data_IF_324922645349
#
_entry.id   IF_324922645349
#
_cell.length_a   1.000
_cell.length_b   1.000
_cell.length_c   1.000
_cell.angle_alpha   90.00
_cell.angle_beta   90.00
_cell.angle_gamma   90.00
#
_symmetry.space_group_name_H-M   'P 1'
#
loop_
_entity.id
_entity.type
_entity.pdbx_description
1 polymer ?
#
# COMPACT_ATOMS: atom_id res chain seq x y z
N UNK A 1 -17.54 21.24 -18.36
CA UNK A 1 -16.48 22.00 -17.58
C UNK A 1 -16.03 20.85 -16.81
N UNK A 2 -13.92 20.20 -17.25
CA UNK A 2 -13.42 19.44 -16.98
C UNK A 2 -12.44 20.00 -16.21
N UNK A 3 -12.22 19.60 -14.74
CA UNK A 3 -11.55 20.28 -14.10
C UNK A 3 -10.15 20.30 -14.77
N UNK A 4 -9.57 20.00 -15.66
CA UNK A 4 -8.32 20.44 -16.63
C UNK A 4 -8.54 21.95 -16.84
N UNK A 5 -9.95 22.64 -17.38
CA UNK A 5 -10.57 23.45 -17.83
C UNK A 5 -10.52 24.78 -17.05
N UNK A 6 -9.76 24.28 -15.58
CA UNK A 6 -9.93 25.44 -14.56
C UNK A 6 -8.35 25.88 -14.20
N UNK A 7 -7.56 25.12 -15.14
CA UNK A 7 -6.32 25.77 -14.89
C UNK A 7 -5.72 26.97 -15.35
N UNK A 8 -4.30 27.36 -14.52
CA UNK A 8 -4.52 28.75 -14.98
C UNK A 8 -5.31 29.72 -14.79
N UNK A 9 -6.61 29.72 -14.49
CA UNK A 9 -7.65 30.82 -14.43
C UNK A 9 -7.51 31.42 -13.08
N UNK A 10 -7.36 33.15 -12.76
CA UNK A 10 -7.94 34.07 -11.56
C UNK A 10 -8.82 33.70 -10.19
N UNK A 11 -8.65 33.38 -9.13
CA UNK A 11 -9.38 33.15 -8.14
C UNK A 11 -10.86 33.89 -8.44
N UNK A 12 -10.73 35.06 -9.32
CA UNK A 12 -12.16 35.66 -9.66
C UNK A 12 -12.69 35.81 -11.09
N UNK A 13 -12.24 34.29 -11.79
CA UNK A 13 -12.84 33.58 -12.94
C UNK A 13 -14.00 33.43 -12.63
N UNK A 14 -15.11 33.87 -13.76
CA UNK A 14 -16.36 33.13 -13.76
C UNK A 14 -16.57 31.71 -13.59
N UNK A 15 -15.48 30.93 -14.55
CA UNK A 15 -16.03 29.63 -14.40
C UNK A 15 -15.18 28.86 -12.87
N UNK A 16 -14.54 29.54 -12.75
CA UNK A 16 -14.29 28.94 -11.20
C UNK A 16 -15.51 29.03 -10.24
N UNK A 17 -15.98 29.94 -10.46
CA UNK A 17 -17.25 30.65 -9.47
C UNK A 17 -18.69 29.61 -9.54
N UNK A 18 -18.63 29.28 -10.88
CA UNK A 18 -19.90 28.08 -11.48
C UNK A 18 -19.51 26.82 -11.56
N UNK A 19 -18.33 26.45 -11.01
CA UNK A 19 -17.32 25.02 -10.29
C UNK A 19 -17.80 24.96 -9.17
N UNK A 20 -17.66 25.89 -8.38
CA UNK A 20 -17.81 26.01 -6.62
C UNK A 20 -19.38 25.81 -6.31
N UNK A 21 -20.22 26.88 -7.17
CA UNK A 21 -21.64 26.27 -7.12
C UNK A 21 -22.17 25.01 -7.34
N UNK A 22 -21.71 24.66 -8.78
CA UNK A 22 -22.03 23.51 -8.87
C UNK A 22 -21.99 22.50 -7.75
N UNK A 23 -20.39 22.71 -7.13
CA UNK A 23 -19.85 21.70 -5.89
C UNK A 23 -20.99 21.79 -5.04
N UNK A 24 -21.56 23.14 -4.35
CA UNK A 24 -22.46 23.73 -3.24
C UNK A 24 -23.53 22.86 -3.37
N UNK A 25 -23.97 22.99 -4.85
CA UNK A 25 -25.23 22.29 -5.06
C UNK A 25 -25.50 20.99 -5.09
N UNK A 26 -24.26 20.20 -5.51
CA UNK A 26 -23.93 18.43 -5.19
C UNK A 26 -24.35 18.19 -3.91
N UNK A 27 -23.19 18.94 -2.89
CA UNK A 27 -23.37 18.62 -1.03
C UNK A 27 -24.43 19.03 -0.75
N UNK A 28 -25.61 19.95 -1.33
CA UNK A 28 -26.60 20.80 -0.65
C UNK A 28 -26.06 21.36 0.48
N UNK A 29 -24.91 22.26 0.09
CA UNK A 29 -24.31 23.31 1.14
C UNK A 29 -24.71 24.59 0.56
N UNK A 30 -24.89 25.94 1.24
CA UNK A 30 -24.79 27.18 0.84
C UNK A 30 -23.94 28.10 1.44
N UNK A 31 -23.76 28.98 1.18
CA UNK A 31 -22.65 30.12 1.40
C UNK A 31 -21.39 29.49 1.58
N UNK A 32 -20.95 28.96 0.70
CA UNK A 32 -19.30 28.23 0.99
C UNK A 32 -18.54 28.92 0.80
N UNK A 33 -17.76 29.76 1.59
CA UNK A 33 -16.69 30.71 1.62
C UNK A 33 -15.20 29.46 1.81
N UNK A 34 -14.04 29.83 1.28
CA UNK A 34 -12.93 29.35 1.25
C UNK A 34 -12.32 29.64 2.47
N UNK A 35 -11.54 29.41 3.21
CA UNK A 35 -10.61 29.38 4.08
C UNK A 35 -8.93 30.28 3.21
N UNK A 36 -8.72 31.23 3.31
CA UNK A 36 -7.18 31.50 2.69
C UNK A 36 -6.43 30.90 3.48
N UNK A 37 -5.10 30.40 2.86
CA UNK A 37 -3.60 30.10 3.21
C UNK A 37 -2.87 31.11 2.29
N UNK A 38 -2.04 32.18 2.70
CA UNK A 38 -1.41 32.64 1.58
C UNK A 38 0.11 32.82 2.25
N UNK A 39 1.05 32.49 1.23
CA UNK A 39 2.32 32.33 0.95
C UNK A 39 3.11 33.21 0.18
N UNK A 40 4.38 33.52 0.55
CA UNK A 40 5.03 34.26 -0.90
C UNK A 40 5.17 33.37 -2.48
N UNK A 41 4.85 32.03 -2.51
CA UNK A 41 4.90 31.66 -3.59
C UNK A 41 3.68 30.21 -3.85
N UNK A 42 2.68 30.60 -3.16
CA UNK A 42 1.41 29.89 -3.27
C UNK A 42 0.00 30.12 -2.01
N UNK A 43 -0.59 30.32 -2.71
CA UNK A 43 -2.30 30.73 -1.98
C UNK A 43 -3.20 29.84 -2.04
N UNK A 44 -3.40 29.41 -0.81
CA UNK A 44 -4.51 28.11 -0.94
C UNK A 44 -6.21 28.58 -0.54
N UNK A 45 -6.74 28.18 -1.47
CA UNK A 45 -8.04 28.54 -1.42
C UNK A 45 -8.73 27.33 -0.73
N UNK A 46 -9.11 26.76 0.73
CA UNK A 46 -9.51 25.65 1.23
C UNK A 46 -11.28 25.47 1.23
N UNK A 47 -11.82 24.78 0.61
CA UNK A 47 -13.27 24.96 0.58
C UNK A 47 -13.59 23.54 1.28
N UNK A 48 -13.06 23.16 2.60
CA UNK A 48 -13.68 22.11 3.56
C UNK A 48 -15.12 21.48 3.40
N UNK A 49 -15.87 21.84 3.00
CA UNK A 49 -17.38 21.58 3.38
C UNK A 49 -17.21 20.79 2.26
N UNK A 50 -16.52 21.27 0.60
CA UNK A 50 -16.94 20.56 -0.65
C UNK A 50 -15.55 19.72 -0.83
N UNK A 51 -14.67 19.64 -0.02
CA UNK A 51 -13.98 18.35 -0.43
C UNK A 51 -12.61 18.93 -1.21
N UNK A 52 -12.60 19.95 -1.30
CA UNK A 52 -11.30 20.31 -2.33
C UNK A 52 -10.45 21.71 -1.96
N UNK A 53 -9.44 21.48 -2.58
CA UNK A 53 -8.32 22.78 -2.36
C UNK A 53 -7.77 22.93 -3.19
N UNK A 54 -7.84 24.85 -3.64
CA UNK A 54 -7.01 25.19 -4.50
C UNK A 54 -6.14 25.89 -4.69
N UNK A 55 -4.91 25.58 -5.27
CA UNK A 55 -3.71 25.96 -5.19
C UNK A 55 -3.62 27.18 -6.02
N UNK A 56 -3.23 28.19 -5.66
CA UNK A 56 -2.82 29.50 -7.05
C UNK A 56 -1.19 29.84 -6.74
N UNK A 57 -0.80 30.21 -7.90
CA UNK A 57 0.74 30.43 -7.71
C UNK A 57 0.86 31.80 -8.22
N UNK A 58 1.25 32.69 -7.43
CA UNK A 58 1.50 34.10 -7.66
C UNK A 58 2.35 34.08 -9.31
N UNK A 59 1.96 35.30 -9.96
CA UNK A 59 2.48 35.48 -11.23
C UNK A 59 2.42 36.89 -11.05
N UNK A 60 3.41 37.22 -12.06
CA UNK A 60 3.88 39.22 -12.20
C UNK A 60 4.74 40.02 -10.94
N UNK A 61 5.48 38.75 -10.41
CA UNK A 61 6.62 39.30 -9.83
C UNK A 61 5.66 39.47 -8.18
N UNK A 62 4.06 39.18 -8.22
CA UNK A 62 3.55 39.54 -7.04
C UNK A 62 4.02 38.27 -5.68
N UNK A 63 4.47 38.56 -4.35
CA UNK A 63 4.73 37.88 -3.09
C UNK A 63 4.15 38.32 -2.55
N UNK A 64 2.56 37.32 -2.00
CA UNK A 64 1.65 37.93 -0.57
C UNK A 64 2.13 37.98 0.45
N UNK A 65 2.06 37.97 1.61
CA UNK A 65 2.63 37.98 2.90
C UNK A 65 1.75 36.76 3.77
N UNK A 66 2.20 36.19 4.67
CA UNK A 66 1.61 35.03 5.21
C UNK A 66 0.75 35.68 6.48
N UNK A 67 -0.66 35.13 6.04
CA UNK A 67 -1.97 36.24 6.51
C UNK A 67 -2.66 36.96 5.77
N UNK A 68 -2.05 37.19 5.00
CA UNK A 68 -3.42 38.05 3.57
C UNK A 68 -4.65 37.22 3.71
N UNK A 69 -5.78 38.18 3.15
CA UNK A 69 -6.87 37.80 3.52
C UNK A 69 -7.01 37.78 1.80
N UNK A 70 -8.35 37.54 1.90
CA UNK A 70 -9.14 37.46 0.14
C UNK A 70 -9.20 38.76 -0.15
N UNK A 71 -9.84 39.31 0.64
CA UNK A 71 -9.90 40.53 0.06
C UNK A 71 -8.84 41.80 0.07
N UNK A 72 -7.56 41.44 0.56
CA UNK A 72 -6.35 41.71 0.00
C UNK A 72 -5.19 41.76 -0.31
N UNK A 73 -5.91 40.49 -1.63
CA UNK A 73 -5.12 39.24 -2.50
C UNK A 73 -5.34 40.26 -4.13
N UNK A 74 -3.83 39.82 -4.61
CA UNK A 74 -4.27 40.74 -5.67
C UNK A 74 -4.43 40.04 -6.85
N UNK A 75 -5.68 39.26 -6.84
CA UNK A 75 -6.62 38.09 -7.42
C UNK A 75 -6.12 37.79 -9.05
N UNK A 76 -5.79 39.05 -9.71
CA UNK A 76 -5.80 39.27 -10.93
C UNK A 76 -3.99 38.22 -11.23
N UNK A 77 -3.07 38.26 -10.23
CA UNK A 77 -1.95 38.33 -10.26
C UNK A 77 -1.48 36.60 -9.87
N UNK A 78 -3.13 35.62 -9.87
CA UNK A 78 -3.09 34.30 -9.08
C UNK A 78 -3.26 33.35 -10.43
N UNK A 79 -2.92 32.56 -10.48
CA UNK A 79 -3.53 31.40 -11.56
C UNK A 79 -3.38 30.08 -10.99
N UNK A 80 -4.69 29.86 -11.17
CA UNK A 80 -4.74 28.02 -10.36
C UNK A 80 -4.00 26.76 -11.33
N UNK A 81 -3.10 26.75 -10.40
CA UNK A 81 -1.97 25.62 -10.51
C UNK A 81 -2.12 23.84 -10.55
N UNK A 82 -2.97 23.92 -9.06
CA UNK A 82 -3.34 22.53 -8.55
C UNK A 82 -4.67 22.35 -7.86
N UNK A 83 -5.31 21.22 -7.57
CA UNK A 83 -6.41 20.78 -7.23
C UNK A 83 -6.04 19.85 -6.58
N UNK A 84 -6.33 19.99 -5.35
CA UNK A 84 -6.83 18.68 -4.01
C UNK A 84 -7.52 18.43 -3.96
N UNK A 85 -8.32 17.00 -4.15
CA UNK A 85 -9.83 16.24 -4.04
C UNK A 85 -9.10 15.82 -2.82
N UNK A 86 -10.68 15.66 -1.91
CA UNK A 86 -10.31 14.81 -0.79
C UNK A 86 -11.56 13.92 -0.74
N UNK A 87 -11.40 12.82 -0.76
CA UNK A 87 -12.25 11.14 -0.25
C UNK A 87 -12.16 11.43 0.78
N UNK A 88 -13.34 11.06 1.47
CA UNK A 88 -13.50 11.07 2.92
C UNK A 88 -13.94 10.12 3.51
N UNK A 89 -13.76 8.71 3.64
CA UNK A 89 -14.81 7.72 3.63
C UNK A 89 -15.78 8.15 4.91
N UNK A 90 -17.46 7.57 4.74
CA UNK A 90 -17.71 7.92 6.34
C UNK A 90 -17.43 6.87 7.27
N UNK A 91 -16.79 7.04 8.23
CA UNK A 91 -16.16 6.00 9.39
C UNK A 91 -17.62 5.60 9.58
N UNK A 92 -18.10 3.85 9.60
CA UNK A 92 -18.57 3.01 10.14
C UNK A 92 -18.67 3.49 11.85
N UNK A 93 -19.72 3.45 12.58
CA UNK A 93 -19.47 3.84 13.66
C UNK A 93 -18.86 2.65 14.85
N UNK A 94 -18.52 1.33 14.03
CA UNK A 94 -18.25 0.23 14.93
C UNK A 94 -16.35 0.35 14.46
N UNK A 95 -15.60 1.44 14.26
CA UNK A 95 -14.26 1.72 14.22
C UNK A 95 -13.55 2.65 15.10
N UNK A 96 -14.12 3.04 16.18
CA UNK A 96 -13.27 3.86 16.90
C UNK A 96 -12.45 3.54 17.87
N UNK A 97 -11.55 3.21 17.84
CA UNK A 97 -10.39 2.91 18.23
C UNK A 97 -8.93 2.47 17.14
N UNK A 98 -8.52 3.50 17.09
CA UNK A 98 -6.52 3.38 17.02
C UNK A 98 -6.51 3.22 15.46
N UNK A 99 -6.52 4.32 15.05
CA UNK A 99 -5.47 5.11 13.67
C UNK A 99 -5.43 6.17 13.96
N UNK A 100 -4.68 7.08 14.16
CA UNK A 100 -4.11 8.71 13.42
C UNK A 100 -4.39 8.93 12.23
N UNK A 101 -5.85 9.53 12.25
CA UNK A 101 -6.47 10.36 11.14
C UNK A 101 -6.07 11.45 11.25
N UNK A 102 -4.98 11.95 10.41
CA UNK A 102 -5.05 13.65 10.37
C UNK A 102 -5.75 14.85 10.33
N UNK A 103 -5.88 15.71 11.62
CA UNK A 103 -6.47 16.85 11.56
C UNK A 103 -7.08 17.72 9.96
N UNK A 104 -6.40 17.25 9.37
CA UNK A 104 -6.75 17.98 7.70
C UNK A 104 -8.11 17.03 6.97
N UNK A 105 -7.63 16.12 7.20
CA UNK A 105 -8.33 14.58 6.49
C UNK A 105 -9.96 15.08 7.25
N UNK A 106 -9.55 15.17 8.84
CA UNK A 106 -10.72 15.22 9.66
C UNK A 106 -11.50 17.14 9.23
N UNK A 107 -10.73 17.63 8.75
CA UNK A 107 -11.44 18.76 8.04
C UNK A 107 -12.27 19.31 6.66
N UNK A 108 -12.09 18.18 5.68
CA UNK A 108 -12.35 18.17 4.91
C UNK A 108 -13.66 17.10 4.59
N UNK A 109 -14.36 17.46 3.62
CA UNK A 109 -15.83 16.46 3.82
C UNK A 109 -15.34 15.45 2.06
N UNK A 110 -16.13 14.58 1.75
CA UNK A 110 -15.75 14.28 0.70
C UNK A 110 -16.52 15.03 -0.50
N UNK A 111 -15.68 14.84 -1.73
CA UNK A 111 -15.40 15.72 -2.95
C UNK A 111 -16.93 15.37 -3.42
N UNK A 112 -17.35 16.41 -3.76
CA UNK A 112 -19.12 15.82 -4.19
C UNK A 112 -19.50 15.68 -5.54
N UNK A 113 -18.45 15.88 -6.26
CA UNK A 113 -17.81 15.58 -7.75
C UNK A 113 -17.61 14.30 -8.35
N UNK A 114 -17.19 13.66 -7.20
CA UNK A 114 -17.57 11.91 -7.07
C UNK A 114 -18.65 11.19 -8.08
N UNK A 115 -18.24 10.32 -8.72
CA UNK A 115 -16.98 10.20 -9.37
C UNK A 115 -16.82 11.10 -10.87
N UNK A 116 -15.84 11.40 -11.12
CA UNK A 116 -15.31 12.39 -11.98
C UNK A 116 -14.18 11.54 -13.28
N UNK A 117 -14.00 11.44 -14.21
CA UNK A 117 -13.10 11.60 -15.83
C UNK A 117 -11.85 12.43 -15.19
N UNK A 118 -11.35 11.87 -15.50
CA UNK A 118 -9.65 12.41 -15.53
C UNK A 118 -9.14 11.74 -17.38
N UNK A 119 -8.89 13.04 -18.47
CA UNK A 119 -8.24 12.87 -19.28
C UNK A 119 -6.57 12.25 -18.79
N UNK A 120 -6.21 10.97 -19.43
CA UNK A 120 -4.91 10.71 -19.50
C UNK A 120 -3.63 11.46 -20.69
N UNK A 121 -2.88 11.21 -20.65
CA UNK A 121 -1.80 11.84 -21.14
C UNK A 121 -1.56 10.43 -22.39
N UNK A 122 -1.15 10.50 -23.29
CA UNK A 122 -0.50 9.37 -23.89
C UNK A 122 0.90 9.05 -23.94
N UNK A 123 0.92 7.90 -23.52
CA UNK A 123 1.84 7.17 -22.75
C UNK A 123 2.52 6.10 -24.05
N UNK A 124 3.51 5.72 -24.10
CA UNK A 124 3.71 4.35 -25.07
C UNK A 124 3.47 3.12 -24.52
N UNK A 125 2.46 2.38 -24.74
CA UNK A 125 1.72 1.22 -24.42
C UNK A 125 0.57 1.47 -23.79
N UNK A 126 -0.08 2.64 -23.40
CA UNK A 126 -1.51 2.70 -22.68
C UNK A 126 -2.72 3.11 -23.96
N UNK A 127 -3.35 2.57 -23.84
CA UNK A 127 -4.51 2.66 -24.68
C UNK A 127 -5.50 3.33 -23.97
N UNK A 128 -5.96 3.28 -23.03
CA UNK A 128 -6.68 4.32 -22.03
C UNK A 128 -6.59 6.07 -22.37
N UNK A 129 -7.22 6.56 -22.80
CA UNK A 129 -7.34 8.10 -22.65
C UNK A 129 -7.92 8.67 -21.54
N UNK A 130 -8.71 7.67 -20.69
CA UNK A 130 -9.59 8.42 -19.67
C UNK A 130 -9.47 7.41 -18.16
N UNK A 131 -9.61 7.79 -17.02
CA UNK A 131 -9.70 7.34 -16.08
C UNK A 131 -11.06 7.93 -15.40
N UNK A 132 -11.99 7.27 -14.83
CA UNK A 132 -12.86 7.51 -13.77
C UNK A 132 -12.43 7.40 -12.68
N UNK A 133 -12.73 8.01 -11.19
CA UNK A 133 -11.78 8.03 -10.26
C UNK A 133 -13.44 7.73 -9.60
N UNK A 134 -13.65 6.97 -8.71
CA UNK A 134 -14.80 7.07 -7.54
C UNK A 134 -14.59 6.98 -6.26
N UNK A 135 -15.40 6.59 -5.33
CA UNK A 135 -15.30 6.62 -4.17
C UNK A 135 -14.72 5.34 -3.46
N UNK A 136 -14.94 4.33 -4.31
CA UNK A 136 -14.50 3.60 -3.76
C UNK A 136 -13.20 3.21 -4.82
N UNK A 137 -12.21 3.75 -5.34
CA UNK A 137 -11.62 3.31 -6.41
C UNK A 137 -10.27 3.08 -6.07
N UNK A 138 -9.22 1.60 -5.54
CA UNK A 138 -8.11 1.76 -5.33
C UNK A 138 -6.94 1.59 -6.02
N UNK A 139 -5.82 1.60 -5.02
CA UNK A 139 -4.63 2.52 -5.48
C UNK A 139 -4.32 0.99 -6.80
N UNK A 140 -5.00 -0.29 -6.56
CA UNK A 140 -4.77 -0.60 -7.74
C UNK A 140 -4.79 -0.92 -9.28
N UNK A 141 -6.46 -0.13 -9.07
CA UNK A 141 -7.11 0.17 -10.44
C UNK A 141 -6.54 1.68 -10.92
N UNK A 142 -5.91 2.04 -10.09
CA UNK A 142 -5.00 3.55 -10.48
C UNK A 142 -3.80 2.58 -11.09
N UNK A 143 -2.64 1.80 -10.55
CA UNK A 143 -1.90 1.24 -10.79
C UNK A 143 -1.85 0.62 -12.37
N UNK A 144 -3.32 -0.20 -12.58
CA UNK A 144 -3.52 -1.08 -13.81
C UNK A 144 -3.71 -0.39 -14.96
N UNK A 145 -4.90 0.71 -14.63
CA UNK A 145 -5.12 1.91 -15.61
C UNK A 145 -3.79 3.08 -16.15
N UNK A 146 -2.53 3.31 -15.05
CA UNK A 146 -1.71 4.29 -15.57
C UNK A 146 -0.60 3.58 -15.44
N UNK A 147 -0.01 2.44 -15.38
CA UNK A 147 1.13 1.57 -15.17
C UNK A 147 1.77 2.29 -13.69
N UNK A 148 3.18 2.31 -14.04
CA UNK A 148 3.98 3.01 -13.11
C UNK A 148 4.13 4.51 -12.29
N UNK A 149 4.04 4.79 -11.40
CA UNK A 149 4.35 6.41 -11.32
C UNK A 149 5.76 6.64 -11.23
N UNK A 150 6.20 7.94 -11.74
CA UNK A 150 7.04 8.25 -11.84
C UNK A 150 7.93 8.71 -10.49
N UNK A 151 7.33 8.73 -9.84
CA UNK A 151 7.35 8.77 -8.22
C UNK A 151 6.72 8.41 -7.19
N UNK A 152 6.91 8.13 -5.69
CA UNK A 152 6.03 7.10 -5.26
C UNK A 152 7.40 7.15 -3.70
N UNK A 153 5.82 7.41 -2.72
CA UNK A 153 7.11 7.46 -1.18
C UNK A 153 5.72 7.15 0.02
N UNK A 154 6.36 7.28 1.47
CA UNK A 154 5.12 6.88 2.17
C UNK A 154 5.85 5.38 3.18
N UNK A 155 5.26 5.24 3.97
CA UNK A 155 5.01 4.00 4.67
C UNK A 155 6.25 3.76 6.07
N UNK A 156 6.59 5.16 6.29
CA UNK A 156 7.33 5.68 7.87
C UNK A 156 5.43 5.18 8.64
N UNK A 157 6.09 4.26 9.91
CA UNK A 157 4.38 3.99 11.13
C UNK A 157 4.34 5.54 11.58
N UNK A 158 3.75 5.06 12.75
CA UNK A 158 2.71 6.10 13.08
C UNK A 158 3.52 7.04 14.43
N UNK A 159 5.07 7.39 14.31
CA UNK A 159 5.55 8.12 14.78
C UNK A 159 6.03 9.29 14.37
N UNK A 160 6.15 9.57 12.66
CA UNK A 160 6.73 10.78 11.92
C UNK A 160 5.64 11.48 11.14
N UNK A 161 4.23 11.43 11.26
CA UNK A 161 3.22 12.70 10.74
C UNK A 161 3.59 12.34 8.79
N UNK A 162 4.04 11.38 8.44
CA UNK A 162 4.66 10.98 7.23
C UNK A 162 3.09 11.12 6.50
N UNK A 163 3.24 11.23 5.30
CA UNK A 163 2.36 11.17 4.14
C UNK A 163 2.62 9.86 3.86
N UNK A 164 0.98 9.37 3.67
CA UNK A 164 0.29 7.99 3.63
C UNK A 164 1.19 7.25 2.45
N UNK A 165 0.67 6.04 1.99
CA UNK A 165 1.20 5.51 0.72
C UNK A 165 1.13 6.56 -0.43
N UNK A 166 2.09 7.30 -1.40
CA UNK A 166 1.65 8.31 -2.21
C UNK A 166 1.93 7.52 -3.37
N UNK A 167 1.41 8.25 -4.96
CA UNK A 167 1.81 7.52 -6.21
C UNK A 167 1.78 9.08 -7.00
N UNK A 168 2.85 9.34 -7.70
CA UNK A 168 2.37 9.96 -8.71
C UNK A 168 3.09 9.75 -10.53
N UNK A 169 1.83 10.40 -10.85
CA UNK A 169 1.94 10.06 -12.51
C UNK A 169 2.62 11.74 -13.04
N UNK A 170 3.61 11.86 -13.77
CA UNK A 170 4.00 13.48 -13.49
C UNK A 170 3.38 13.43 -15.07
N UNK A 171 3.60 12.53 -16.00
CA UNK A 171 3.15 12.58 -17.50
C UNK A 171 1.52 13.24 -17.37
N UNK A 172 0.86 12.48 -16.73
CA UNK A 172 -0.89 12.27 -16.28
C UNK A 172 -1.12 13.86 -15.42
N UNK A 173 0.18 14.85 -14.53
CA UNK A 173 0.13 15.68 -13.71
C UNK A 173 -0.53 15.26 -12.45
N UNK A 174 -0.62 14.16 -11.77
CA UNK A 174 -1.81 13.53 -11.08
C UNK A 174 -0.70 12.70 -9.93
N UNK A 175 -0.90 13.40 -8.85
CA UNK A 175 -0.44 12.47 -7.34
C UNK A 175 -2.06 12.15 -6.44
N UNK A 176 -1.43 11.21 -6.10
CA UNK A 176 -2.45 10.58 -5.20
C UNK A 176 -2.04 9.91 -3.95
N UNK A 177 -2.44 10.47 -2.89
CA UNK A 177 -2.65 9.57 -1.82
C UNK A 177 -3.42 8.80 -1.21
N UNK A 178 -2.68 7.32 -0.78
CA UNK A 178 -3.78 6.39 -0.43
C UNK A 178 -3.83 6.54 0.95
N UNK A 179 -4.60 6.43 1.51
CA UNK A 179 -5.51 6.54 2.89
C UNK A 179 -6.25 5.25 3.48
N UNK A 180 -6.61 5.25 4.97
CA UNK A 180 -7.34 4.40 4.93
C UNK A 180 -6.27 2.80 5.80
N UNK A 181 -6.97 2.59 7.08
CA UNK A 181 -6.52 1.42 7.44
C UNK A 181 -5.55 -0.43 6.54
N UNK A 182 -6.84 0.00 5.84
CA UNK A 182 -6.39 -1.13 4.27
C UNK A 182 -5.27 -0.36 3.87
N UNK A 183 -4.55 0.97 3.78
CA UNK A 183 -3.26 1.32 3.29
C UNK A 183 -1.75 1.43 4.54
N UNK A 184 -2.39 1.07 5.37
CA UNK A 184 -1.19 0.58 6.50
C UNK A 184 -1.10 -1.33 6.48
N UNK A 185 -0.27 -1.73 5.95
CA UNK A 185 -0.05 -3.24 6.23
C UNK A 185 0.07 -3.30 7.50
N UNK A 186 0.37 -4.22 7.83
CA UNK A 186 0.04 -5.04 9.47
C UNK A 186 1.82 -6.14 9.25
N UNK A 187 1.91 -6.30 7.93
CA UNK A 187 3.20 -6.74 7.60
C UNK A 187 4.28 -5.68 7.49
N UNK A 188 5.19 -5.69 7.45
CA UNK A 188 6.81 -5.07 7.52
C UNK A 188 6.70 -5.15 5.61
N UNK A 189 7.58 -3.73 5.51
CA UNK A 189 7.42 -3.92 3.87
C UNK A 189 8.45 -4.87 3.32
N UNK A 190 8.10 -5.68 2.98
CA UNK A 190 8.67 -6.58 1.62
C UNK A 190 9.07 -6.55 0.41
N UNK A 191 8.99 -5.40 0.07
CA UNK A 191 9.35 -5.51 -1.24
C UNK A 191 11.00 -5.41 -1.46
N UNK A 192 11.83 -4.81 -0.46
CA UNK A 192 13.69 -4.94 -0.06
C UNK A 192 13.53 -6.89 -0.29
N UNK A 193 13.05 -7.29 0.64
CA UNK A 193 13.32 -8.79 0.64
C UNK A 193 13.17 -9.50 -1.10
N UNK A 194 11.73 -9.10 -1.47
CA UNK A 194 11.45 -9.84 -2.65
C UNK A 194 12.14 -9.38 -4.04
N UNK A 195 13.16 -8.11 -3.97
CA UNK A 195 13.97 -7.42 -4.94
C UNK A 195 15.08 -8.00 -4.76
N UNK A 196 15.84 -8.50 -3.53
CA UNK A 196 17.05 -9.20 -3.46
C UNK A 196 17.20 -10.34 -4.07
N UNK A 197 16.08 -11.28 -3.55
CA UNK A 197 15.37 -12.51 -4.15
C UNK A 197 15.55 -12.46 -5.90
N UNK A 198 16.13 -11.70 -6.73
CA UNK A 198 15.85 -11.17 -7.76
C UNK A 198 14.04 -11.60 -8.33
N UNK A 199 13.13 -10.86 -7.77
CA UNK A 199 11.85 -11.17 -8.02
C UNK A 199 11.58 -9.68 -9.53
N UNK A 200 11.21 -9.69 -10.31
CA UNK A 200 10.98 -8.19 -11.19
C UNK A 200 10.04 -7.54 -10.93
N UNK A 201 10.73 -6.25 -10.90
CA UNK A 201 9.38 -5.08 -10.10
C UNK A 201 7.88 -5.60 -10.36
N UNK A 202 7.37 -5.30 -11.89
CA UNK A 202 6.05 -6.11 -12.02
C UNK A 202 5.24 -6.81 -11.28
N UNK A 203 5.95 -8.15 -10.75
CA UNK A 203 5.76 -9.35 -10.22
C UNK A 203 5.07 -8.51 -8.20
N UNK A 204 6.25 -7.71 -8.06
CA UNK A 204 6.29 -7.16 -6.76
C UNK A 204 5.44 -6.38 -6.43
N UNK A 205 5.11 -5.20 -7.47
CA UNK A 205 3.69 -4.71 -7.48
C UNK A 205 2.56 -5.46 -6.98
N UNK A 206 2.33 -5.93 -8.33
CA UNK A 206 1.17 -7.52 -8.21
C UNK A 206 1.02 -8.06 -6.77
N UNK A 207 2.18 -8.22 -6.65
CA UNK A 207 2.42 -9.24 -4.69
C UNK A 207 1.66 -7.76 -3.59
N UNK A 208 2.26 -6.41 -3.97
CA UNK A 208 2.03 -5.78 -2.95
C UNK A 208 0.66 -5.10 -2.83
N UNK A 209 0.06 -5.23 -3.98
CA UNK A 209 -1.86 -4.82 -4.64
C UNK A 209 -2.38 -5.86 -4.04
N UNK A 210 -1.84 -6.94 -4.14
CA UNK A 210 -2.56 -8.54 -4.14
C UNK A 210 -2.82 -8.82 -2.56
N UNK A 211 -3.96 -9.21 -1.68
CA UNK A 211 -4.44 -10.16 -0.76
C UNK A 211 -3.67 -11.73 -0.98
N UNK A 212 -2.55 -12.22 -0.52
CA UNK A 212 -2.22 -13.66 0.00
C UNK A 212 -3.29 -14.32 0.39
N UNK A 213 -3.50 -15.13 0.16
CA UNK A 213 -4.36 -16.24 0.88
C UNK A 213 -3.54 -17.41 1.16
N UNK A 214 -3.05 -17.96 2.59
CA UNK A 214 -2.68 -18.95 2.37
C UNK A 214 -3.93 -20.46 2.96
N UNK A 215 -4.04 -21.21 2.07
CA UNK A 215 -4.40 -22.05 3.14
C UNK A 215 -3.67 -23.23 3.44
N UNK A 216 -4.02 -23.73 5.01
CA UNK A 216 -2.71 -24.51 5.53
C UNK A 216 -3.58 -25.87 5.63
N UNK A 217 -2.64 -27.08 5.33
CA UNK A 217 -3.59 -28.33 5.66
C UNK A 217 -2.08 -28.96 6.84
N UNK A 218 -2.46 -29.17 7.85
CA UNK A 218 -1.50 -29.48 8.98
C UNK A 218 -2.32 -30.92 8.93
N UNK A 219 -0.97 -31.97 9.15
CA UNK A 219 -1.49 -33.20 9.14
C UNK A 219 -0.38 -34.15 9.93
N UNK A 220 0.01 -35.37 10.36
CA UNK A 220 0.67 -36.53 9.98
C UNK A 220 0.17 -37.66 9.40
N UNK A 221 1.32 -38.02 8.95
CA UNK A 221 1.55 -39.13 7.57
C UNK A 221 0.68 -40.39 8.61
N UNK A 222 0.76 -41.93 8.15
CA UNK A 222 0.75 -42.85 8.39
C UNK A 222 2.05 -43.28 8.93
N UNK A 223 3.22 -42.91 9.02
CA UNK A 223 4.61 -42.86 9.98
C UNK A 223 4.51 -41.62 10.85
N UNK A 224 3.56 -41.25 10.89
CA UNK A 224 3.81 -39.99 12.43
C UNK A 224 4.47 -38.72 11.97
N UNK A 225 5.09 -38.83 10.36
CA UNK A 225 6.00 -37.90 10.40
C UNK A 225 4.52 -36.13 10.03
N UNK A 226 5.10 -35.24 10.77
CA UNK A 226 4.47 -34.03 10.82
C UNK A 226 4.47 -32.96 9.34
N UNK A 227 3.30 -32.82 8.37
CA UNK A 227 3.14 -32.49 7.16
C UNK A 227 2.60 -30.89 7.35
N UNK A 228 3.24 -29.88 7.04
CA UNK A 228 1.97 -28.95 6.66
C UNK A 228 2.51 -28.32 5.16
N UNK A 229 1.30 -28.72 4.64
CA UNK A 229 0.97 -28.48 3.31
C UNK A 229 0.37 -26.86 2.78
N UNK A 230 0.95 -26.08 2.13
CA UNK A 230 0.54 -24.83 1.93
C UNK A 230 -0.19 -24.25 0.51
N UNK A 231 -0.98 -24.42 0.26
CA UNK A 231 -1.45 -23.61 -0.56
C UNK A 231 -1.39 -22.02 -1.22
N UNK A 232 -0.33 -21.51 -1.22
CA UNK A 232 -0.78 -19.90 -1.57
C UNK A 232 -1.48 -19.57 -2.77
N UNK A 233 -2.86 -19.26 -2.97
CA UNK A 233 -3.61 -18.37 -3.96
C UNK A 233 -2.95 -16.98 -3.78
N UNK A 234 -2.48 -16.91 -5.01
CA UNK A 234 -2.78 -15.16 -5.02
C UNK A 234 -4.38 -15.35 -6.11
N UNK A 235 -5.17 -14.40 -5.82
CA UNK A 235 -6.11 -14.75 -6.44
C UNK A 235 -6.34 -13.96 -8.09
N UNK A 236 -6.55 -15.11 -9.15
CA UNK A 236 -6.20 -14.66 -10.46
C UNK A 236 -6.51 -13.06 -10.93
N UNK A 237 -5.21 -12.76 -11.23
CA UNK A 237 -4.83 -11.68 -11.43
C UNK A 237 -5.17 -11.30 -12.89
N UNK A 238 -6.11 -10.08 -13.58
CA UNK A 238 -6.12 -10.53 -15.31
C UNK A 238 -4.78 -10.08 -16.18
N UNK A 239 -3.85 -10.24 -15.43
CA UNK A 239 -2.26 -10.16 -15.94
C UNK A 239 -2.11 -11.71 -16.19
N UNK A 240 -2.00 -12.78 -15.42
CA UNK A 240 -2.03 -13.72 -15.86
C UNK A 240 -2.85 -14.83 -14.98
N UNK A 241 -3.70 -14.85 -16.26
CA UNK A 241 -5.16 -16.08 -15.72
C UNK A 241 -4.78 -17.19 -15.20
N UNK A 242 -3.64 -17.79 -15.40
CA UNK A 242 -3.08 -19.12 -15.01
C UNK A 242 -2.55 -18.77 -13.56
N UNK A 243 -3.12 -19.86 -12.78
CA UNK A 243 -2.97 -19.99 -11.56
C UNK A 243 -1.31 -19.58 -10.63
N UNK A 244 -0.81 -18.55 -9.85
CA UNK A 244 0.16 -18.95 -9.79
C UNK A 244 -0.01 -19.67 -8.06
N UNK A 245 -0.34 -20.78 -8.02
CA UNK A 245 -0.41 -21.33 -6.86
C UNK A 245 0.51 -21.67 -6.44
N UNK A 246 1.40 -21.40 -5.05
CA UNK A 246 2.36 -22.11 -4.57
C UNK A 246 2.32 -23.00 -3.53
N UNK A 247 2.76 -24.75 -4.36
CA UNK A 247 2.28 -25.51 -3.36
C UNK A 247 3.61 -25.75 -2.44
N UNK A 248 3.68 -25.67 -0.92
CA UNK A 248 4.68 -26.00 -0.49
C UNK A 248 4.22 -27.18 0.82
N UNK A 249 5.06 -28.37 0.89
CA UNK A 249 5.29 -29.44 1.52
C UNK A 249 6.12 -28.98 2.55
N UNK A 250 6.13 -29.00 3.81
CA UNK A 250 6.97 -28.89 4.77
C UNK A 250 6.78 -30.39 5.70
N UNK A 251 7.64 -31.13 5.26
CA UNK A 251 7.56 -32.26 6.08
C UNK A 251 8.31 -32.12 7.76
N UNK A 252 8.15 -32.05 8.44
CA UNK A 252 9.34 -31.97 9.68
C UNK A 252 9.30 -32.96 10.44
N UNK A 253 10.16 -33.92 9.73
CA UNK A 253 10.79 -34.65 10.49
C UNK A 253 11.90 -34.16 11.17
N UNK A 254 12.55 -35.00 11.97
CA UNK A 254 14.04 -35.21 12.54
C UNK A 254 15.47 -35.34 11.58
N UNK A 255 14.59 -35.41 9.97
CA UNK A 255 15.92 -35.41 8.82
C UNK A 255 16.35 -33.84 8.81
N UNK A 256 17.76 -34.56 9.24
CA UNK A 256 18.83 -33.43 8.54
C UNK A 256 19.23 -33.02 7.42
N UNK A 257 18.63 -33.47 6.55
CA UNK A 257 18.79 -33.41 5.22
C UNK A 257 17.16 -32.28 4.13
N UNK A 258 17.75 -30.66 3.72
CA UNK A 258 17.27 -29.94 3.45
C UNK A 258 16.17 -30.40 1.97
N UNK A 259 15.03 -30.34 1.93
CA UNK A 259 14.42 -30.46 0.83
C UNK A 259 14.61 -29.56 -0.48
N UNK A 260 14.68 -29.91 -1.62
CA UNK A 260 14.52 -29.20 -2.71
C UNK A 260 13.35 -29.05 -2.82
N UNK A 261 12.39 -27.41 -2.83
CA UNK A 261 11.41 -27.19 -3.09
C UNK A 261 12.01 -26.14 -4.34
N UNK A 262 10.50 -26.54 -5.23
CA UNK A 262 10.74 -25.24 -6.06
C UNK A 262 9.28 -24.50 -6.35
N UNK A 263 9.90 -23.22 -5.84
CA UNK A 263 8.95 -21.82 -5.73
C UNK A 263 8.75 -21.84 -7.44
N UNK A 264 7.73 -21.66 -7.92
CA UNK A 264 7.08 -21.05 -8.88
C UNK A 264 6.64 -19.80 -8.73
N UNK A 265 7.40 -18.70 -8.95
CA UNK A 265 7.07 -17.38 -9.04
C UNK A 265 6.70 -16.96 -10.54
N UNK A 266 5.44 -17.86 -10.92
CA UNK A 266 5.46 -17.39 -12.67
C UNK A 266 6.57 -18.39 -13.36
N UNK A 267 5.71 -18.68 -14.56
CA UNK A 267 6.47 -19.29 -15.73
C UNK A 267 7.81 -19.28 -16.08
N UNK A 268 8.52 -17.96 -15.67
CA UNK A 268 9.73 -17.66 -16.55
C UNK A 268 10.61 -17.53 -14.65
N UNK A 269 10.20 -18.26 -13.73
CA UNK A 269 11.36 -17.82 -12.31
C UNK A 269 10.79 -19.16 -12.11
N UNK A 270 11.55 -20.81 -12.36
CA UNK A 270 11.47 -21.59 -11.60
C UNK A 270 12.62 -21.63 -10.49
N UNK A 271 12.45 -20.41 -9.81
CA UNK A 271 13.52 -20.27 -8.13
C UNK A 271 13.43 -21.68 -7.63
N UNK A 272 14.54 -22.49 -7.95
CA UNK A 272 14.29 -23.76 -6.75
C UNK A 272 14.91 -23.06 -5.83
N UNK A 273 14.70 -23.73 -4.27
CA UNK A 273 14.81 -23.01 -3.46
C UNK A 273 15.06 -24.17 -2.28
N UNK A 274 16.18 -23.49 -1.59
CA UNK A 274 16.56 -25.29 -0.53
C UNK A 274 15.55 -24.47 0.88
N UNK A 275 15.12 -25.52 1.09
CA UNK A 275 14.34 -25.39 2.20
C UNK A 275 14.65 -26.67 3.10
N UNK A 276 14.73 -26.42 4.79
CA UNK A 276 14.93 -26.65 5.78
C UNK A 276 13.82 -26.55 6.62
N UNK A 277 12.78 -27.27 7.30
CA UNK A 277 11.61 -27.12 8.28
C UNK A 277 11.62 -27.91 9.63
N UNK A 278 11.59 -27.52 10.48
CA UNK A 278 11.45 -27.95 11.71
C UNK A 278 10.82 -27.65 12.94
N UNK A 279 10.20 -28.58 13.72
CA UNK A 279 9.97 -28.01 15.02
C UNK A 279 11.19 -27.60 15.94
N UNK A 280 10.85 -26.35 16.81
CA UNK A 280 11.88 -25.65 17.37
C UNK A 280 11.12 -25.12 19.36
N UNK A 281 11.77 -25.33 19.72
CA UNK A 281 11.18 -24.90 21.06
C UNK A 281 12.04 -23.10 21.44
N UNK A 282 10.85 -22.04 21.97
CA UNK A 282 11.83 -20.61 21.63
C UNK A 282 13.15 -20.82 22.42
N UNK A 283 13.54 -21.46 23.08
CA UNK A 283 14.66 -21.36 24.24
C UNK A 283 15.36 -21.80 23.53
N UNK A 284 15.43 -22.55 22.26
CA UNK A 284 16.27 -22.76 21.39
C UNK A 284 17.06 -22.73 19.93
N UNK A 285 16.14 -21.53 19.94
CA UNK A 285 16.47 -20.07 18.97
C UNK A 285 17.65 -19.18 19.56
N UNK A 286 18.66 -18.98 18.59
CA UNK A 286 19.47 -17.86 19.10
C UNK A 286 19.48 -16.62 18.51
N UNK A 287 18.22 -16.32 17.64
CA UNK A 287 17.92 -14.94 16.94
C UNK A 287 17.08 -14.48 18.06
N UNK A 288 16.86 -12.81 18.87
CA UNK A 288 16.06 -12.71 19.44
C UNK A 288 14.90 -12.15 18.53
N UNK A 289 14.86 -11.53 17.78
CA UNK A 289 13.67 -11.06 16.75
C UNK A 289 12.96 -12.56 16.43
N UNK A 290 13.38 -13.88 16.39
CA UNK A 290 12.28 -14.76 15.84
C UNK A 290 12.06 -15.46 17.06
N UNK A 291 12.05 -14.87 18.37
CA UNK A 291 11.36 -15.70 19.59
C UNK A 291 10.32 -14.75 20.15
N UNK A 292 9.71 -13.40 19.33
CA UNK A 292 9.38 -12.42 20.17
C UNK A 292 7.61 -12.51 19.94
N UNK A 293 6.26 -11.92 20.58
CA UNK A 293 5.33 -12.31 20.35
C UNK A 293 3.97 -13.05 20.03
N UNK A 294 4.89 -14.41 20.49
CA UNK A 294 4.26 -15.75 20.29
C UNK A 294 3.11 -15.67 21.35
N UNK A 295 1.71 -16.23 20.71
CA UNK A 295 0.79 -16.80 21.87
C UNK A 295 0.99 -17.69 22.45
N UNK A 296 0.66 -18.26 23.98
CA UNK A 296 0.63 -19.13 24.70
C UNK A 296 0.74 -20.67 24.15
N UNK A 297 -0.33 -20.63 23.82
CA UNK A 297 -0.40 -22.42 22.63
C UNK A 297 0.81 -22.68 21.64
N UNK A 298 1.16 -21.57 21.14
CA UNK A 298 2.14 -21.11 19.84
C UNK A 298 3.50 -21.80 20.99
N UNK A 299 3.57 -21.37 21.94
CA UNK A 299 5.03 -21.72 22.63
C UNK A 299 5.02 -22.71 23.25
N UNK A 300 3.80 -23.30 23.62
CA UNK A 300 3.83 -24.85 24.42
C UNK A 300 4.30 -25.94 23.22
N UNK A 301 3.28 -25.70 22.18
CA UNK A 301 3.33 -26.68 21.31
C UNK A 301 4.87 -26.64 19.85
N UNK A 302 6.03 -25.52 20.39
CA UNK A 302 6.93 -25.12 19.45
C UNK A 302 6.49 -24.35 18.30
N UNK A 303 7.49 -23.57 17.69
CA UNK A 303 7.62 -22.73 16.23
C UNK A 303 8.10 -23.70 15.31
N UNK A 304 7.51 -23.29 14.13
CA UNK A 304 7.85 -23.96 12.79
C UNK A 304 9.09 -22.85 12.54
N UNK A 305 10.26 -23.43 12.84
CA UNK A 305 11.17 -23.04 12.38
C UNK A 305 11.50 -22.96 10.72
N UNK A 306 11.70 -22.41 9.89
CA UNK A 306 12.58 -22.79 8.55
C UNK A 306 13.39 -22.18 8.09
N UNK A 307 14.79 -22.60 7.62
CA UNK A 307 15.86 -22.22 6.58
C UNK A 307 15.46 -22.31 5.21
N UNK A 308 15.07 -21.08 4.53
CA UNK A 308 15.29 -20.75 3.32
C UNK A 308 16.65 -20.39 2.55
N UNK A 309 16.97 -21.07 1.60
CA UNK A 309 17.99 -20.38 0.80
C UNK A 309 17.66 -20.23 -0.49
N UNK A 310 18.15 -19.69 -1.72
CA UNK A 310 18.56 -19.43 -2.82
C UNK A 310 19.41 -20.83 -3.68
N UNK A 311 19.21 -21.62 -4.33
CA UNK A 311 19.79 -22.83 -5.68
C UNK A 311 20.46 -21.39 -5.94
N UNK A 312 21.59 -20.71 -5.53
CA UNK A 312 22.64 -20.30 -6.49
C UNK A 312 23.34 -20.53 -7.69
N UNK A 313 23.47 -21.62 -7.91
CA UNK A 313 23.85 -22.33 -9.21
C UNK A 313 22.62 -22.02 -9.99
N UNK A 314 21.39 -22.22 -9.85
CA UNK A 314 20.11 -21.79 -10.59
C UNK A 314 19.61 -20.38 -10.43
N UNK A 315 19.76 -20.13 -10.04
CA UNK A 315 19.23 -18.26 -9.90
C UNK A 315 19.59 -16.95 -9.62
N UNK A 316 21.38 -17.96 -9.68
CA UNK A 316 22.08 -16.49 -10.37
C UNK A 316 22.68 -15.20 -8.98
N UNK A 317 21.83 -15.64 -8.07
CA UNK A 317 21.64 -14.90 -6.62
C UNK A 317 21.46 -15.62 -5.10
N UNK A 318 22.36 -15.27 -4.17
CA UNK A 318 22.38 -15.87 -3.14
C UNK A 318 22.23 -15.41 -2.10
N UNK A 319 20.96 -15.57 -1.19
CA UNK A 319 20.22 -15.37 -0.49
C UNK A 319 19.83 -16.37 0.73
N UNK A 320 19.71 -16.02 1.97
CA UNK A 320 19.04 -17.20 3.22
C UNK A 320 17.89 -16.14 4.05
N UNK A 321 16.81 -16.31 4.21
CA UNK A 321 16.01 -16.64 4.93
C UNK A 321 15.48 -17.06 6.22
N UNK A 322 15.74 -17.55 7.39
CA UNK A 322 15.21 -17.51 8.59
C UNK A 322 14.05 -17.29 9.07
N UNK A 323 13.26 -18.26 9.46
CA UNK A 323 11.80 -17.64 9.72
C UNK A 323 11.42 -18.70 11.09
N UNK A 324 10.32 -17.97 11.82
CA UNK A 324 9.83 -18.69 12.77
C UNK A 324 8.10 -18.69 12.09
N UNK A 325 7.22 -19.42 11.94
CA UNK A 325 5.93 -19.07 12.03
C UNK A 325 5.02 -20.09 13.22
N UNK A 326 4.03 -18.87 13.49
CA UNK A 326 3.25 -19.31 14.53
C UNK A 326 1.97 -18.70 14.70
N UNK A 327 1.03 -18.39 15.95
CA UNK A 327 0.43 -17.41 16.33
C UNK A 327 0.24 -16.38 17.06
N UNK A 328 0.27 -14.93 16.70
CA UNK A 328 0.33 -13.86 17.85
C UNK A 328 -0.88 -12.68 17.82
N UNK A 329 -0.75 -12.36 19.12
CA UNK A 329 -2.50 -11.22 19.00
C UNK A 329 -1.44 -10.03 18.04
N UNK A 330 -2.37 -9.29 17.27
CA UNK A 330 -1.86 -8.10 17.10
C UNK A 330 -3.16 -7.35 16.77
N UNK A 331 -2.95 -6.16 17.65
CA UNK A 331 -4.16 -5.21 17.60
C UNK A 331 -5.68 -6.30 18.46
N UNK A 332 -5.23 -7.20 19.41
CA UNK A 332 -5.98 -7.45 20.05
C UNK A 332 -6.49 -9.17 19.18
N UNK A 333 -6.17 -9.12 17.84
CA UNK A 333 -6.95 -10.45 17.81
C UNK A 333 -5.80 -11.38 16.83
N UNK A 334 -6.14 -12.55 17.01
CA UNK A 334 -5.49 -13.80 16.84
C UNK A 334 -4.77 -13.98 15.35
N UNK A 335 -3.76 -13.85 14.75
CA UNK A 335 -3.07 -13.68 13.52
C UNK A 335 -2.42 -14.56 13.24
N UNK A 336 -2.23 -15.47 12.03
CA UNK A 336 -1.19 -16.15 11.59
C UNK A 336 0.42 -15.05 11.47
N UNK A 337 1.13 -15.85 11.78
CA UNK A 337 2.42 -14.88 11.65
C UNK A 337 3.62 -15.37 11.28
N UNK A 338 4.92 -14.65 10.46
CA UNK A 338 6.10 -15.02 10.11
C UNK A 338 7.00 -14.31 10.84
N UNK A 339 7.97 -14.32 11.45
CA UNK A 339 9.04 -13.09 11.72
C UNK A 339 10.07 -13.80 10.82
N UNK A 340 10.62 -12.76 9.83
CA UNK A 340 11.64 -13.18 8.36
C UNK A 340 13.10 -12.53 9.05
N UNK A 341 14.32 -13.16 9.57
CA UNK A 341 15.38 -12.71 9.25
C UNK A 341 15.73 -12.85 8.03
N UNK A 342 16.56 -12.00 7.09
CA UNK A 342 17.08 -12.17 5.51
C UNK A 342 17.97 -11.77 5.82
N UNK A 343 19.44 -12.78 4.73
CA UNK A 343 20.74 -12.07 4.60
C UNK A 343 20.36 -11.74 3.04
N UNK A 344 21.04 -10.91 2.46
CA UNK A 344 21.18 -11.01 1.09
C UNK A 344 22.13 -11.00 0.48
N UNK A 345 22.21 -11.07 -1.15
CA UNK A 345 23.46 -11.13 -1.76
C UNK A 345 24.63 -10.39 -1.21
N UNK A 346 24.36 -9.19 -0.93
CA UNK A 346 25.80 -8.58 -0.26
C UNK A 346 25.70 -8.53 1.04
N UNK A 347 25.64 -9.02 1.78
CA UNK A 347 25.12 -9.32 3.35
C UNK A 347 24.28 -8.15 4.07
N UNK A 348 23.35 -7.61 2.98
CA UNK A 348 22.07 -7.44 3.86
C UNK A 348 20.92 -7.95 4.95
N UNK A 349 20.83 -7.17 6.31
CA UNK A 349 20.30 -7.90 7.29
C UNK A 349 19.05 -7.11 7.46
N UNK A 350 17.97 -7.87 7.20
CA UNK A 350 16.77 -7.52 7.57
C UNK A 350 15.86 -8.41 8.17
N UNK A 351 15.31 -7.67 9.21
CA UNK A 351 13.83 -8.35 9.73
C UNK A 351 12.37 -7.63 9.33
N UNK A 352 11.95 -8.82 9.28
CA UNK A 352 9.91 -8.61 9.22
C UNK A 352 9.23 -9.29 9.64
N UNK A 353 8.58 -9.12 10.09
CA UNK A 353 6.95 -9.58 10.71
C UNK A 353 6.01 -9.17 9.56
N UNK A 354 6.05 -10.69 8.61
CA UNK A 354 4.77 -10.69 8.07
C UNK A 354 3.28 -11.29 8.89
N UNK A 355 2.11 -10.54 8.54
CA UNK A 355 1.02 -10.68 9.18
C UNK A 355 0.01 -11.54 8.40
N UNK A 356 -0.66 -12.42 8.42
CA UNK A 356 -1.79 -13.03 8.02
C UNK A 356 -3.36 -13.06 8.53
N UNK A 357 -4.42 -12.37 7.72
CA UNK A 357 -5.31 -12.62 8.50
C UNK A 357 -5.80 -13.99 8.82
N UNK A 358 -6.07 -14.42 9.66
CA UNK A 358 -6.78 -15.98 10.08
C UNK A 358 -8.27 -16.32 10.20
N UNK A 359 -8.79 -16.76 9.13
CA UNK A 359 -10.22 -17.49 9.28
C UNK A 359 -10.43 -18.38 9.87
N UNK A 360 -9.86 -18.93 10.32
CA UNK A 360 -10.35 -20.31 11.52
C UNK A 360 -9.84 -21.36 10.47
N UNK A 361 -9.67 -22.42 11.34
CA UNK A 361 -9.77 -24.24 10.70
C UNK A 361 -10.56 -24.09 9.42
N UNK A 362 -10.40 -25.00 8.74
CA UNK A 362 -11.20 -25.07 7.29
C UNK A 362 -11.98 -26.38 7.32
#
# INVERSE_FOLDING_TARGET
MELSDLFNLSPSADALANHIQILSALASVRDVVPQIKAYPDAVYFNYFQLGISLLFSPKNGYKPTTGTTRSELREKDLALESIDIYNVPKLSPSSSKGGSTRKSELAFATYPGIPFSIKLAQVEGRTQSTFKVGEQTTGKEFVECLGEPARKGGGAGPSSGSIGIWCEWTADGMMVEFGGIEATALSGETDSILSLQGVGWIKRKAIQLGTITLFVKHYKDDKGEEHIDIDQASQPSMINPQQNSIFFRLSLAESQEPEKSVISLGKNANTVIICLAMRVQISELEEEFLKDGWTADTIEHGLVESHVASDTPKSGTSWIAHQTWGMQEINGERRYTRHVKFTGPKGEDIERLIVFDYLGPL
#
